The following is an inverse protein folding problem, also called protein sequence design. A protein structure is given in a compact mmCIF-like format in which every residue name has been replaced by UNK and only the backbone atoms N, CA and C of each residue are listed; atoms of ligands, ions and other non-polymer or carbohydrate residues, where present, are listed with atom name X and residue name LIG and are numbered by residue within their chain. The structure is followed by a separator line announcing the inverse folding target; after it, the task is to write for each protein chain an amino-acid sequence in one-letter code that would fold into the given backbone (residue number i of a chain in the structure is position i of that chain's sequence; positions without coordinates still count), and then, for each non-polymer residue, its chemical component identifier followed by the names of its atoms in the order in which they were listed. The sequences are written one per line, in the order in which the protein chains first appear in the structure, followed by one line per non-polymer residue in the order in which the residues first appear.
data_IF_816661018878
#
_entry.id   IF_816661018878
#
_cell.length_a   1.000
_cell.length_b   1.000
_cell.length_c   1.000
_cell.angle_alpha   90.00
_cell.angle_beta   90.00
_cell.angle_gamma   90.00
#
_symmetry.space_group_name_H-M   'P 1'
#
loop_
_entity.id
_entity.type
_entity.pdbx_description
1 polymer ?
#
# COMPACT_ATOMS: atom_id res chain seq x y z
N UNK A 1 -8.02 -9.66 1.45
CA UNK A 1 -6.82 -10.73 2.65
C UNK A 1 -5.81 -9.26 2.97
N UNK A 2 -4.76 -9.07 3.99
CA UNK A 2 -3.85 -8.18 4.47
C UNK A 2 -2.97 -9.08 4.76
N UNK A 3 -1.59 -8.52 4.46
CA UNK A 3 -0.48 -9.00 5.11
C UNK A 3 0.63 -7.79 5.24
N UNK A 4 1.55 -8.50 6.55
CA UNK A 4 2.38 -7.04 6.68
C UNK A 4 3.80 -7.62 5.76
N UNK A 5 4.69 -6.79 5.68
CA UNK A 5 5.79 -6.86 4.79
C UNK A 5 6.85 -6.41 5.67
N UNK A 6 7.84 -7.11 6.22
CA UNK A 6 9.23 -6.57 7.72
C UNK A 6 9.74 -6.25 6.14
N UNK A 7 11.03 -4.99 7.39
CA UNK A 7 11.90 -4.14 6.57
C UNK A 7 12.82 -5.44 5.45
N UNK A 8 13.41 -6.41 6.20
CA UNK A 8 14.08 -6.94 5.48
C UNK A 8 13.40 -7.85 4.31
N UNK A 9 12.61 -7.45 4.05
CA UNK A 9 11.77 -8.18 2.84
C UNK A 9 11.74 -6.98 2.08
N UNK A 10 12.00 -6.22 2.32
CA UNK A 10 11.20 -4.88 1.32
C UNK A 10 12.28 -4.12 0.31
N UNK A 11 11.96 -5.31 0.06
CA UNK A 11 13.68 -4.75 -1.54
C UNK A 11 13.60 -4.25 -2.70
N UNK A 12 12.15 -3.96 -2.61
CA UNK A 12 11.48 -2.92 -4.39
C UNK A 12 10.88 -1.79 -3.32
N UNK A 13 10.24 -0.60 -4.18
CA UNK A 13 10.05 1.03 -3.78
C UNK A 13 8.33 0.42 -4.32
N UNK A 14 7.63 0.55 -4.37
CA UNK A 14 6.24 1.07 -4.13
C UNK A 14 5.32 2.49 -3.86
N UNK A 15 3.83 2.70 -4.68
CA UNK A 15 3.62 3.58 -4.36
C UNK A 15 2.41 3.67 -3.73
N UNK A 16 2.40 4.12 -2.24
CA UNK A 16 0.89 4.04 -1.40
C UNK A 16 0.09 4.81 -2.10
N UNK A 17 -1.10 4.20 -2.05
CA UNK A 17 -2.17 4.62 -2.30
C UNK A 17 -3.37 5.75 -1.38
N UNK A 18 -2.79 5.86 -0.13
CA UNK A 18 -3.01 6.49 0.70
C UNK A 18 -2.68 7.75 0.86
N UNK A 19 -1.86 7.85 -0.04
CA UNK A 19 -0.71 9.78 0.23
C UNK A 19 0.00 9.83 -0.97
N UNK A 20 -0.04 8.90 -2.19
CA UNK A 20 0.66 8.84 -3.04
C UNK A 20 2.18 9.27 -3.03
N UNK A 21 2.70 8.93 -1.77
CA UNK A 21 3.65 8.73 -1.91
C UNK A 21 4.54 7.31 -2.02
N UNK A 22 6.21 7.23 -2.08
CA UNK A 22 6.87 6.07 -2.18
C UNK A 22 6.88 5.42 -0.90
N UNK A 23 7.06 4.58 -1.06
CA UNK A 23 7.21 3.50 0.14
C UNK A 23 8.96 3.01 -0.67
N UNK A 24 9.54 3.30 0.43
CA UNK A 24 10.73 2.91 0.03
C UNK A 24 11.67 1.54 0.47
N UNK A 25 12.82 1.21 -0.17
CA UNK A 25 13.20 -0.17 0.26
C UNK A 25 13.80 0.07 1.92
N UNK A 26 13.52 -1.19 2.61
CA UNK A 26 13.69 -1.36 4.26
C UNK A 26 12.49 -0.74 4.83
N UNK A 27 11.70 -0.30 4.14
CA UNK A 27 10.44 0.30 5.02
C UNK A 27 9.46 -0.54 5.15
N UNK A 28 9.61 -1.21 6.62
CA UNK A 28 7.92 -1.73 6.68
C UNK A 28 6.43 -1.29 6.75
N UNK A 29 6.06 -1.93 5.81
CA UNK A 29 4.76 -1.65 5.36
C UNK A 29 3.72 -2.70 5.50
N UNK A 30 2.44 -2.69 4.43
CA UNK A 30 1.25 -4.03 4.19
C UNK A 30 0.95 -3.87 3.02
N UNK A 31 0.68 -5.40 2.30
CA UNK A 31 0.22 -5.33 1.00
C UNK A 31 -1.37 -5.53 1.95
N UNK A 32 -1.90 -5.33 0.53
CA UNK A 32 -3.82 -5.58 0.47
C UNK A 32 -4.04 -6.00 -0.67
N UNK A 33 -4.97 -7.28 -0.83
CA UNK A 33 -5.89 -7.81 -1.66
C UNK A 33 -6.96 -7.26 -2.07
N UNK A 34 -8.06 -6.43 -2.96
CA UNK A 34 -9.21 -6.72 -2.89
C UNK A 34 -9.87 -7.44 -2.84
N UNK A 35 -10.94 -7.68 -2.17
CA UNK A 35 -11.97 -8.65 -2.07
C UNK A 35 -12.94 -8.98 -3.25
N UNK A 36 -12.78 -8.63 -4.19
CA UNK A 36 -13.56 -8.78 -5.42
C UNK A 36 -13.06 -10.08 -6.13
N UNK A 37 -13.88 -10.82 -6.11
CA UNK A 37 -13.27 -12.77 -6.31
C UNK A 37 -12.72 -12.51 -8.06
N UNK A 38 -12.49 -11.12 -8.76
CA UNK A 38 -11.73 -11.21 -9.84
C UNK A 38 -10.52 -10.57 -9.93
N UNK A 39 -10.36 -10.59 -8.63
CA UNK A 39 -8.85 -9.85 -8.96
C UNK A 39 -7.54 -10.52 -8.19
N UNK A 40 -7.00 -10.95 -9.09
CA UNK A 40 -5.64 -11.99 -9.15
C UNK A 40 -4.48 -11.23 -8.20
N UNK A 41 -3.16 -11.79 -8.14
CA UNK A 41 -2.24 -11.32 -7.65
C UNK A 41 -1.89 -10.36 -7.98
N UNK A 42 -2.19 -9.58 -9.17
CA UNK A 42 -1.82 -8.32 -10.02
C UNK A 42 -2.45 -7.03 -9.39
N UNK A 43 -3.86 -7.06 -9.20
CA UNK A 43 -4.06 -6.53 -7.71
C UNK A 43 -3.77 -6.33 -6.05
N UNK A 44 -2.63 -6.42 -5.80
CA UNK A 44 -1.68 -6.36 -4.75
C UNK A 44 -1.14 -4.04 -4.73
N UNK A 45 -2.06 -3.97 -3.77
CA UNK A 45 -1.84 -2.63 -3.49
C UNK A 45 -0.45 -2.97 -2.19
N UNK A 46 0.80 -2.42 -2.30
CA UNK A 46 1.24 -1.90 -1.16
C UNK A 46 0.81 -0.44 -0.77
N UNK A 47 0.86 -0.31 1.09
CA UNK A 47 0.66 1.07 1.93
C UNK A 47 1.67 1.03 2.73
N UNK A 48 2.10 2.16 2.84
CA UNK A 48 2.59 2.20 4.30
C UNK A 48 1.59 2.01 5.74
N UNK A 49 2.14 1.20 6.91
CA UNK A 49 1.37 0.73 7.63
C UNK A 49 0.08 2.42 8.14
N UNK A 50 0.82 2.92 8.23
CA UNK A 50 -0.11 3.60 9.01
C UNK A 50 -0.88 4.69 8.20
N UNK A 51 -0.68 4.48 6.98
CA UNK A 51 -2.10 4.84 5.57
C UNK A 51 -2.66 3.98 5.54
N UNK A 52 -2.34 2.52 5.98
CA UNK A 52 -3.86 2.00 5.63
C UNK A 52 -4.23 1.33 6.96
N UNK A 53 -4.16 1.80 8.13
CA UNK A 53 -5.14 1.62 9.31
C UNK A 53 -5.62 3.29 9.33
N UNK A 54 -5.40 4.45 8.42
CA UNK A 54 -6.24 5.27 8.17
C UNK A 54 -7.32 5.08 7.33
N UNK A 55 -7.19 4.37 6.11
CA UNK A 55 -7.20 4.06 4.82
C UNK A 55 -9.08 4.27 4.59
N UNK A 56 -9.80 4.38 5.71
CA UNK A 56 -11.22 4.86 5.44
C UNK A 56 -11.54 6.74 5.48
N UNK A 57 -10.21 7.47 5.84
CA UNK A 57 -10.76 8.64 6.09
C UNK A 57 -9.21 9.51 5.42
N UNK A 58 -8.13 8.28 4.34
CA UNK A 58 -7.20 9.08 4.15
C UNK A 58 -7.22 8.21 2.69
N UNK A 59 -6.80 9.66 2.27
CA UNK A 59 -6.77 9.57 0.50
C UNK A 59 -6.38 10.72 -0.30
N UNK A 60 -5.26 10.94 -1.97
CA UNK A 60 -4.30 11.51 -1.94
C UNK A 60 -5.40 12.91 -1.48
N UNK A 61 -5.06 14.32 -1.17
CA UNK A 61 -5.85 14.95 -1.12
C UNK A 61 -5.58 16.32 -2.22
N UNK A 62 -4.54 16.03 -3.38
CA UNK A 62 -4.62 16.72 -4.46
C UNK A 62 -3.94 15.81 -5.50
N UNK A 63 -5.28 15.48 -6.20
CA UNK A 63 -5.09 15.28 -7.78
C UNK A 63 -4.42 16.30 -8.15
N UNK A 64 -3.08 16.73 -8.94
CA UNK A 64 -2.89 17.59 -9.93
C UNK A 64 -3.55 17.05 -10.85
N UNK A 65 -4.52 17.83 -11.63
CA UNK A 65 -5.01 17.97 -12.87
C UNK A 65 -4.22 18.28 -14.53
#
# INVERSE_FOLDING_TARGET
MVRTVPAAQATKVYRCPGCDHEIQTGIPHVVAWPEAELGGVDERRHWHTGCWKARARRGPTRRWS
#
